data_IF_299780419585
#
_entry.id   IF_299780419585
#
_cell.length_a   1.000
_cell.length_b   1.000
_cell.length_c   1.000
_cell.angle_alpha   90.00
_cell.angle_beta   90.00
_cell.angle_gamma   90.00
#
_symmetry.space_group_name_H-M   'P 1'
#
loop_
_entity.id
_entity.type
_entity.pdbx_description
1 polymer ?
#
# COMPACT_ATOMS: atom_id res chain seq x y z
N UNK A 1 21.44 -18.02 -8.78
CA UNK A 1 20.93 -17.22 -8.56
C UNK A 1 21.32 -15.46 -8.72
N UNK A 2 20.00 -15.14 -9.27
CA UNK A 2 19.86 -13.82 -10.07
C UNK A 2 20.21 -12.93 -9.68
N UNK A 3 21.83 -12.63 -9.43
CA UNK A 3 22.17 -11.41 -8.74
C UNK A 3 22.13 -9.71 -9.91
N UNK A 4 21.83 -10.35 -10.87
CA UNK A 4 21.43 -9.25 -12.18
C UNK A 4 20.38 -9.06 -12.52
N UNK A 5 19.16 -9.53 -11.84
CA UNK A 5 18.09 -8.85 -11.49
C UNK A 5 17.93 -7.62 -10.69
N UNK A 6 19.08 -7.42 -9.43
CA UNK A 6 19.55 -6.46 -8.41
C UNK A 6 19.71 -5.51 -9.09
N UNK A 7 20.47 -5.71 -10.46
CA UNK A 7 21.23 -4.56 -11.04
C UNK A 7 20.35 -4.39 -12.45
N UNK A 8 19.22 -3.84 -12.42
CA UNK A 8 18.50 -3.29 -13.41
C UNK A 8 19.47 -1.73 -14.24
N UNK A 9 19.29 -1.24 -15.47
CA UNK A 9 19.57 0.56 -14.84
C UNK A 9 19.33 1.46 -14.16
N UNK A 10 18.07 0.87 -13.46
CA UNK A 10 17.76 1.32 -12.29
C UNK A 10 17.90 1.37 -10.80
N UNK A 11 18.95 0.13 -10.82
CA UNK A 11 19.48 -0.70 -9.92
C UNK A 11 19.73 -0.35 -8.44
N UNK A 12 20.53 1.23 -8.37
CA UNK A 12 20.27 1.99 -7.47
C UNK A 12 18.91 1.96 -6.45
N UNK A 13 18.00 2.51 -7.33
CA UNK A 13 16.60 3.13 -6.89
C UNK A 13 16.26 1.69 -5.94
N UNK A 14 16.04 0.33 -6.56
CA UNK A 14 15.21 -0.90 -5.73
C UNK A 14 15.70 -1.14 -3.88
N UNK A 15 17.14 -0.99 -4.44
CA UNK A 15 18.03 -1.22 -3.26
C UNK A 15 17.94 -0.12 -2.21
N UNK A 16 17.99 0.86 -2.52
CA UNK A 16 17.68 1.90 -1.83
C UNK A 16 16.48 2.04 -1.20
N UNK A 17 15.17 2.10 -2.31
CA UNK A 17 13.92 2.17 -1.11
C UNK A 17 13.80 0.92 -0.82
N UNK A 18 14.33 -0.01 -0.91
CA UNK A 18 13.75 -1.49 0.60
C UNK A 18 14.88 -1.23 1.59
N UNK A 19 16.26 -0.85 1.30
CA UNK A 19 16.64 0.08 2.41
C UNK A 19 15.97 0.94 3.22
N UNK A 20 15.03 1.92 2.85
CA UNK A 20 14.61 2.92 3.39
C UNK A 20 13.30 2.24 4.07
N UNK A 21 12.70 1.60 3.16
CA UNK A 21 11.39 0.51 4.29
C UNK A 21 11.96 -0.19 5.02
N UNK A 22 13.11 -0.96 5.23
CA UNK A 22 13.81 -1.46 5.93
C UNK A 22 13.96 -0.54 7.44
N UNK A 23 14.64 0.89 7.12
CA UNK A 23 14.65 1.65 8.36
C UNK A 23 13.69 2.05 8.92
N UNK A 24 12.11 2.16 7.80
CA UNK A 24 11.22 2.96 8.49
C UNK A 24 10.35 2.06 9.26
N UNK A 25 10.47 0.46 8.75
CA UNK A 25 9.80 -0.83 9.97
C UNK A 25 10.58 -0.76 11.40
N UNK A 26 12.00 0.06 11.53
CA UNK A 26 12.96 -0.07 12.24
C UNK A 26 12.57 1.19 13.25
N UNK A 27 13.07 2.32 12.59
CA UNK A 27 12.77 3.21 13.49
C UNK A 27 11.57 4.46 13.54
N UNK A 28 10.48 4.08 12.71
CA UNK A 28 9.07 4.48 12.49
C UNK A 28 7.93 3.60 12.87
N UNK A 29 7.71 3.97 14.21
CA UNK A 29 6.44 3.21 15.01
C UNK A 29 5.07 3.43 14.25
N UNK A 30 4.73 4.79 13.67
CA UNK A 30 3.62 4.84 12.93
C UNK A 30 3.44 3.58 11.21
N UNK A 31 4.25 3.36 10.72
CA UNK A 31 5.17 3.16 9.64
C UNK A 31 4.73 1.43 9.73
N UNK A 32 5.42 1.19 10.81
CA UNK A 32 5.38 -0.40 11.38
C UNK A 32 3.98 -0.56 11.96
N UNK A 33 3.11 0.29 12.56
CA UNK A 33 1.81 -0.06 12.57
C UNK A 33 0.93 -0.67 11.06
N UNK A 34 1.07 0.68 10.21
CA UNK A 34 0.38 0.54 8.82
C UNK A 34 0.71 -1.06 8.63
N UNK A 35 1.74 -1.49 8.23
CA UNK A 35 1.78 -2.70 8.02
C UNK A 35 1.69 -3.70 8.97
N UNK A 36 1.25 -3.56 10.57
CA UNK A 36 0.76 -4.20 11.11
C UNK A 36 -0.90 -4.22 11.12
N UNK A 37 -1.58 -3.46 10.36
CA UNK A 37 -3.25 -3.52 10.28
C UNK A 37 -3.57 -2.46 11.69
N UNK A 38 -3.20 -2.03 12.25
CA UNK A 38 -3.08 -1.66 13.74
C UNK A 38 -3.63 0.19 12.79
N UNK A 39 -2.71 0.38 12.30
CA UNK A 39 -3.38 2.67 11.46
C UNK A 39 -3.69 1.87 9.91
N UNK A 40 -4.66 2.95 9.86
CA UNK A 40 -5.00 2.65 8.23
C UNK A 40 -4.46 3.77 7.44
N UNK A 41 -3.78 4.85 8.22
CA UNK A 41 -3.64 5.84 7.26
C UNK A 41 -2.51 5.23 6.66
N UNK A 42 -2.16 5.97 5.57
CA UNK A 42 -1.52 5.29 4.45
C UNK A 42 0.24 6.63 4.75
N UNK A 43 0.86 5.66 4.71
CA UNK A 43 2.60 6.03 5.55
C UNK A 43 3.10 7.50 3.90
N UNK A 44 3.50 8.55 4.66
CA UNK A 44 3.90 9.21 3.36
C UNK A 44 4.74 8.96 2.40
N UNK A 45 5.93 7.90 2.73
CA UNK A 45 6.71 7.18 1.57
C UNK A 45 5.89 6.85 0.49
N UNK A 46 4.39 5.98 0.70
CA UNK A 46 3.58 5.85 -0.74
C UNK A 46 3.41 6.36 -0.90
N UNK A 47 2.70 7.53 -0.32
CA UNK A 47 1.70 8.56 -1.17
C UNK A 47 2.68 9.81 -1.43
N UNK A 48 4.18 10.22 -1.11
CA UNK A 48 4.99 10.69 -2.01
C UNK A 48 5.12 10.08 -3.59
N UNK A 49 5.39 8.71 -3.35
CA UNK A 49 5.33 7.95 -4.42
C UNK A 49 4.52 7.87 -5.91
N UNK A 50 3.41 7.60 -5.34
CA UNK A 50 1.67 7.61 -6.05
C UNK A 50 1.80 9.32 -6.39
N UNK A 51 1.78 9.97 -5.75
CA UNK A 51 1.89 11.61 -6.12
C UNK A 51 2.62 11.65 -7.13
N UNK A 52 3.82 11.50 -7.17
CA UNK A 52 4.99 11.87 -8.41
C UNK A 52 4.93 10.87 -9.42
N UNK A 53 4.49 9.74 -9.10
CA UNK A 53 4.04 8.68 -11.00
C UNK A 53 2.90 9.07 -11.04
N UNK A 54 2.04 9.93 -10.30
CA UNK A 54 0.37 9.94 -11.41
C UNK A 54 0.60 11.83 -11.80
N UNK A 55 1.38 12.26 -11.00
CA UNK A 55 1.61 13.63 -11.78
C UNK A 55 0.16 14.30 -11.96
N UNK A 56 -0.10 14.81 -13.24
CA UNK A 56 -1.25 15.80 -13.26
C UNK A 56 -2.12 14.60 -12.56
N UNK A 57 -2.26 13.48 -13.42
CA UNK A 57 -3.41 12.92 -12.82
C UNK A 57 -4.19 12.91 -11.25
N UNK A 58 -3.06 13.13 -10.16
CA UNK A 58 -2.98 12.99 -8.79
C UNK A 58 -4.08 13.73 -8.61
N UNK A 59 -4.72 15.30 -9.45
CA UNK A 59 -5.86 15.99 -8.63
C UNK A 59 -7.26 15.65 -9.25
N UNK A 60 -7.34 14.47 -9.78
CA UNK A 60 -8.28 13.80 -10.10
C UNK A 60 -8.67 12.62 -9.47
N UNK A 61 -7.83 12.30 -8.23
CA UNK A 61 -8.02 11.42 -7.69
C UNK A 61 -9.24 12.01 -6.64
N UNK A 62 -10.28 10.58 -6.54
CA UNK A 62 -11.56 11.18 -5.42
C UNK A 62 -10.81 10.74 -4.30
N UNK A 63 -11.86 11.60 -2.80
CA UNK A 63 -11.16 11.52 -1.85
C UNK A 63 -11.25 10.06 -1.22
N UNK A 64 -10.10 9.44 -0.48
CA UNK A 64 -10.17 8.16 0.15
C UNK A 64 -9.41 6.96 -0.96
N UNK A 65 -9.00 7.75 -2.00
CA UNK A 65 -8.96 6.98 -3.28
C UNK A 65 -7.55 5.63 -2.66
N UNK A 66 -7.11 6.42 -1.87
CA UNK A 66 -5.49 6.25 -1.42
C UNK A 66 -5.29 5.16 -0.02
N UNK A 67 -6.53 5.25 0.08
CA UNK A 67 -6.98 4.26 1.42
C UNK A 67 -6.92 3.12 1.32
N UNK A 68 -6.14 2.49 1.88
CA UNK A 68 -7.02 1.19 1.60
C UNK A 68 -7.29 0.12 2.73
N UNK A 69 -8.96 0.07 3.06
CA UNK A 69 -9.03 -1.34 4.02
C UNK A 69 -8.55 -2.31 3.92
N UNK A 70 -7.92 -3.12 4.30
CA UNK A 70 -7.36 -4.89 4.24
C UNK A 70 -8.15 -5.65 4.24
N UNK A 71 -9.50 -5.51 4.82
CA UNK A 71 -10.80 -6.69 4.53
C UNK A 71 -12.42 -6.03 3.99
N UNK A 72 -11.76 -5.73 3.07
CA UNK A 72 -12.93 -4.72 2.59
C UNK A 72 -13.49 -6.03 1.69
N UNK A 73 -12.69 -6.91 0.91
CA UNK A 73 -12.76 -7.86 0.05
C UNK A 73 -13.81 -8.78 0.63
N UNK A 74 -12.75 -9.34 1.86
CA UNK A 74 -13.77 -10.13 2.88
C UNK A 74 -15.27 -10.06 3.13
N UNK A 75 -15.81 -8.61 3.82
CA UNK A 75 -16.74 -7.87 4.11
C UNK A 75 -17.73 -8.06 3.16
N UNK A 76 -17.41 -7.48 1.77
CA UNK A 76 -18.30 -7.50 0.55
C UNK A 76 -18.76 -9.12 0.24
N UNK A 77 -17.72 -10.05 0.47
CA UNK A 77 -17.90 -11.48 0.65
C UNK A 77 -19.09 -11.81 1.76
N UNK A 78 -18.96 -11.71 2.53
CA UNK A 78 -20.21 -11.70 3.47
C UNK A 78 -21.11 -11.38 3.74
N UNK A 79 -21.00 -10.12 3.31
CA UNK A 79 -22.49 -9.41 2.35
C UNK A 79 -22.86 -9.75 1.87
N UNK A 80 -22.25 -10.09 0.36
CA UNK A 80 -23.15 -11.35 -0.27
C UNK A 80 -23.93 -12.50 0.13
N UNK A 81 -22.92 -13.40 0.97
CA UNK A 81 -23.14 -14.46 1.37
C UNK A 81 -24.85 -14.27 2.68
N UNK A 82 -25.12 -13.40 3.17
CA UNK A 82 -25.72 -12.78 4.12
C UNK A 82 -27.14 -12.44 3.32
N UNK A 83 -26.97 -11.48 2.55
CA UNK A 83 -28.19 -11.27 1.32
C UNK A 83 -28.77 -12.47 0.85
N UNK A 84 -28.01 -13.62 0.39
CA UNK A 84 -28.79 -15.13 -0.50
C UNK A 84 -29.44 -15.75 0.43
N UNK A 85 -28.85 -15.74 2.04
CA UNK A 85 -29.31 -16.46 3.31
C UNK A 85 -30.91 -15.58 4.15
N UNK A 86 -31.02 -14.46 3.74
CA UNK A 86 -32.00 -13.81 3.77
C UNK A 86 -33.11 -13.78 2.84
N UNK A 87 -32.96 -14.70 1.43
CA UNK A 87 -33.87 -14.84 0.58
C UNK A 87 -34.66 -15.89 0.15
N UNK A 88 -34.21 -17.03 1.40
CA UNK A 88 -34.15 -18.02 1.52
C UNK A 88 -35.32 -18.91 2.50
#
# INVERSE_FOLDING_TARGET
>A
MNFMRAVSPEGYGHLRFFKQVRNNLGEDIGFRKYFEGELRKLPALYRNIIQKDSGYWWQWLPEGAIEHDPIVYQQKHNLQQNRSASHA
#
